data_IF_500314392655
#
_entry.id   IF_500314392655
#
_cell.length_a   1.000
_cell.length_b   1.000
_cell.length_c   1.000
_cell.angle_alpha   90.00
_cell.angle_beta   90.00
_cell.angle_gamma   90.00
#
_symmetry.space_group_name_H-M   'P 1'
#
loop_
_entity.id
_entity.type
_entity.pdbx_description
1 polymer ?
#
# COMPACT_ATOMS: atom_id res chain seq x y z
N UNK A 1 29.78 4.83 16.01
CA UNK A 1 30.37 3.78 14.44
C UNK A 1 29.38 2.88 14.28
N UNK A 2 29.45 1.90 14.86
CA UNK A 2 28.33 0.41 14.12
C UNK A 2 26.70 1.02 14.14
N UNK A 3 26.17 1.83 14.28
CA UNK A 3 24.79 2.76 14.35
C UNK A 3 24.68 3.41 13.10
N UNK A 4 25.72 4.67 12.73
CA UNK A 4 25.86 4.79 11.27
C UNK A 4 26.51 3.78 10.17
N UNK A 5 27.02 2.42 10.41
CA UNK A 5 27.52 1.52 9.24
C UNK A 5 26.10 1.04 9.05
N UNK A 6 25.10 0.66 10.40
CA UNK A 6 23.98 0.35 10.02
C UNK A 6 22.87 0.83 9.24
N UNK A 7 22.96 2.40 9.57
CA UNK A 7 22.07 3.06 8.93
C UNK A 7 21.97 3.52 7.59
N UNK A 8 23.52 3.26 7.13
CA UNK A 8 24.09 3.67 5.73
C UNK A 8 24.13 2.53 4.87
N UNK A 9 24.21 1.52 5.49
CA UNK A 9 23.74 0.16 4.80
C UNK A 9 22.19 -0.18 4.27
N UNK A 10 21.61 0.27 5.60
CA UNK A 10 20.30 0.21 5.16
C UNK A 10 19.77 1.28 4.11
N UNK A 11 20.52 2.38 3.92
CA UNK A 11 20.19 3.39 2.89
C UNK A 11 20.27 3.25 1.71
N UNK A 12 21.42 2.36 1.35
CA UNK A 12 22.12 2.01 0.24
C UNK A 12 21.12 0.89 -0.11
N UNK A 13 20.93 -0.26 0.68
CA UNK A 13 19.97 -1.40 0.25
C UNK A 13 18.67 -0.82 0.11
N UNK A 14 18.03 -0.05 0.30
CA UNK A 14 16.28 1.16 0.36
C UNK A 14 16.85 1.55 -1.43
N UNK A 15 17.85 2.58 -1.47
CA UNK A 15 18.09 3.20 -2.80
C UNK A 15 18.03 2.20 -4.03
N UNK A 16 19.08 0.92 -3.52
CA UNK A 16 19.23 0.36 -4.72
C UNK A 16 17.89 -0.79 -5.05
N UNK A 17 17.03 -0.87 -3.90
CA UNK A 17 15.89 -1.93 -4.34
C UNK A 17 14.94 -1.15 -5.06
N UNK A 18 14.81 0.12 -4.81
CA UNK A 18 13.90 1.52 -5.46
C UNK A 18 14.95 1.43 -7.19
N UNK A 19 16.14 1.85 -7.42
CA UNK A 19 16.48 1.34 -8.27
C UNK A 19 16.76 0.33 -9.47
N UNK A 20 16.67 -0.80 -8.67
CA UNK A 20 16.03 -1.85 -9.86
C UNK A 20 14.76 -2.29 -10.02
N UNK A 21 13.92 -1.98 -9.23
CA UNK A 21 12.22 -2.03 -9.14
C UNK A 21 11.84 -1.24 -10.26
N UNK A 22 12.45 -0.04 -10.65
CA UNK A 22 12.27 0.98 -11.30
C UNK A 22 12.57 0.85 -12.34
N UNK A 23 13.95 0.39 -12.42
CA UNK A 23 14.41 0.00 -13.65
C UNK A 23 13.87 -1.14 -14.44
N UNK A 24 13.49 -1.99 -13.79
CA UNK A 24 12.69 -3.10 -14.50
C UNK A 24 11.01 -2.63 -14.83
N UNK A 25 10.27 -1.72 -14.12
CA UNK A 25 9.16 -0.75 -14.46
C UNK A 25 10.09 -0.17 -15.63
N UNK A 26 10.52 0.90 -15.74
CA UNK A 26 11.39 1.23 -16.81
C UNK A 26 11.45 0.93 -18.41
N UNK A 27 12.39 -0.33 -17.96
CA UNK A 27 12.65 -1.32 -19.21
C UNK A 27 11.12 -1.89 -19.77
N UNK A 28 10.06 -2.31 -18.80
CA UNK A 28 8.69 -2.64 -19.35
C UNK A 28 7.99 -1.13 -20.56
N UNK A 29 8.17 -0.09 -19.70
CA UNK A 29 7.56 1.04 -20.71
C UNK A 29 8.02 0.92 -21.74
N UNK A 30 9.67 1.34 -21.84
CA UNK A 30 10.21 1.29 -22.98
C UNK A 30 9.94 0.02 -23.80
N UNK A 31 9.55 -0.96 -23.65
CA UNK A 31 9.29 -2.35 -24.37
C UNK A 31 7.56 -1.81 -25.58
N UNK A 32 7.26 -0.31 -24.42
CA UNK A 32 5.48 -0.12 -25.20
C UNK A 32 6.19 0.74 -26.41
N UNK A 33 6.01 0.29 -27.91
CA UNK A 33 5.79 0.57 -28.82
C UNK A 33 6.28 2.84 -28.87
N UNK A 34 5.03 2.63 -28.10
CA UNK A 34 4.75 5.14 -28.78
C UNK A 34 5.58 5.00 -28.12
N UNK A 35 5.65 4.75 -26.88
CA UNK A 35 7.01 5.25 -25.66
C UNK A 35 8.04 5.55 -26.35
N UNK A 36 8.83 4.10 -26.46
CA UNK A 36 9.75 3.74 -27.18
C UNK A 36 9.89 4.62 -28.32
N UNK A 37 9.10 5.51 -29.36
CA UNK A 37 9.23 6.16 -30.29
C UNK A 37 9.39 7.16 -30.15
N UNK A 38 9.13 7.96 -29.15
CA UNK A 38 8.98 9.31 -28.27
C UNK A 38 10.18 9.28 -27.32
N UNK A 39 10.65 8.18 -27.14
CA UNK A 39 12.28 8.05 -26.75
C UNK A 39 13.30 8.30 -27.36
N UNK A 40 13.03 7.52 -28.63
CA UNK A 40 14.34 7.66 -29.82
C UNK A 40 13.92 9.28 -30.24
N UNK A 41 13.07 9.48 -30.26
CA UNK A 41 12.92 11.33 -30.92
C UNK A 41 13.28 12.40 -30.06
N UNK A 42 13.51 11.78 -28.74
CA UNK A 42 14.48 12.41 -27.77
C UNK A 42 15.92 12.10 -27.97
N UNK A 43 16.23 10.83 -28.19
CA UNK A 43 17.21 10.53 -27.90
C UNK A 43 18.18 11.34 -29.69
N UNK A 44 17.04 11.28 -30.50
CA UNK A 44 17.63 11.69 -32.05
C UNK A 44 18.40 13.05 -32.03
N UNK A 45 17.62 14.11 -30.76
CA UNK A 45 17.83 15.30 -30.25
C UNK A 45 19.59 15.45 -30.02
N UNK A 46 19.55 14.12 -29.04
CA UNK A 46 21.23 14.30 -28.06
C UNK A 46 22.14 13.22 -28.93
N UNK A 47 23.14 13.94 -30.26
CA UNK A 47 23.92 13.12 -31.09
C UNK A 47 24.28 11.97 -30.45
N UNK A 48 23.82 10.98 -29.49
CA UNK A 48 24.08 9.42 -29.19
C UNK A 48 24.07 8.77 -30.43
N UNK A 49 25.25 8.23 -31.10
CA UNK A 49 25.43 6.92 -31.75
C UNK A 49 25.54 5.57 -31.37
N UNK A 50 25.23 5.55 -29.83
CA UNK A 50 25.41 4.19 -29.02
C UNK A 50 24.23 3.06 -29.14
N UNK A 51 25.23 2.36 -29.58
CA UNK A 51 23.98 1.17 -29.47
C UNK A 51 22.66 1.03 -28.18
N UNK A 52 21.46 1.43 -28.84
CA UNK A 52 20.18 1.61 -28.43
C UNK A 52 20.07 1.03 -26.95
N UNK A 53 20.57 0.08 -26.60
CA UNK A 53 20.24 -0.77 -24.99
C UNK A 53 21.47 -0.08 -24.22
N UNK A 54 22.47 0.64 -24.27
CA UNK A 54 23.44 1.90 -23.60
C UNK A 54 22.27 2.68 -23.21
N UNK A 55 22.30 3.42 -24.76
CA UNK A 55 21.28 4.92 -24.42
C UNK A 55 19.75 4.85 -23.49
N UNK A 56 19.52 3.95 -23.54
CA UNK A 56 18.32 3.79 -22.63
C UNK A 56 18.65 3.51 -21.38
N UNK A 57 19.45 3.00 -20.75
CA UNK A 57 20.07 2.94 -19.29
C UNK A 57 20.89 4.15 -18.82
N UNK A 58 21.46 4.84 -20.16
CA UNK A 58 21.73 6.20 -19.48
C UNK A 58 20.75 7.36 -19.15
N UNK A 59 19.56 7.32 -20.14
CA UNK A 59 18.66 7.90 -19.85
C UNK A 59 17.82 7.82 -18.57
N UNK A 60 18.03 6.38 -18.31
CA UNK A 60 16.98 6.20 -17.04
C UNK A 60 17.88 5.94 -15.82
N UNK A 61 19.38 6.38 -16.23
CA UNK A 61 20.43 6.50 -14.80
C UNK A 61 20.52 8.15 -14.65
N UNK A 62 20.19 9.17 -15.45
CA UNK A 62 19.96 10.53 -15.65
C UNK A 62 18.96 10.92 -14.77
N UNK A 63 17.37 10.34 -15.47
CA UNK A 63 16.57 10.28 -15.09
C UNK A 63 16.70 9.96 -13.10
N UNK A 64 17.07 8.97 -12.80
CA UNK A 64 16.88 8.54 -11.48
C UNK A 64 17.83 9.55 -11.08
N UNK A 65 19.04 9.60 -11.12
CA UNK A 65 19.93 10.99 -10.63
C UNK A 65 19.19 12.20 -10.20
N UNK A 66 18.65 12.39 -11.57
CA UNK A 66 17.83 14.12 -11.09
C UNK A 66 16.75 13.88 -10.11
N UNK A 67 16.13 12.96 -9.76
CA UNK A 67 14.86 12.74 -8.92
C UNK A 67 16.07 12.57 -7.17
N UNK A 68 17.10 11.86 -7.19
CA UNK A 68 17.36 11.71 -6.50
C UNK A 68 18.37 12.53 -5.32
N UNK A 69 19.08 13.55 -6.25
CA UNK A 69 19.82 14.03 -5.93
C UNK A 69 18.90 15.88 -6.35
N UNK A 70 18.48 15.93 -7.09
CA UNK A 70 17.73 17.44 -7.47
C UNK A 70 16.25 17.49 -6.58
N UNK A 71 15.84 16.00 -6.40
CA UNK A 71 14.22 16.54 -6.25
C UNK A 71 13.47 16.57 -7.49
N UNK A 72 14.14 16.57 -8.66
CA UNK A 72 13.24 17.43 -10.09
C UNK A 72 12.40 15.86 -10.25
N UNK A 73 10.95 16.48 -10.16
CA UNK A 73 10.53 15.02 -11.31
C UNK A 73 10.47 15.32 -12.33
N UNK A 74 10.40 16.48 -13.50
CA UNK A 74 9.85 17.40 -14.15
C UNK A 74 8.52 18.06 -14.65
N UNK A 75 7.97 18.05 -15.36
CA UNK A 75 6.55 18.96 -15.66
C UNK A 75 5.94 17.72 -16.33
N UNK A 76 4.39 18.67 -16.50
CA UNK A 76 3.50 17.66 -17.01
C UNK A 76 3.21 18.25 -18.49
N UNK A 77 3.26 17.16 -19.12
CA UNK A 77 3.11 17.45 -20.68
C UNK A 77 2.27 18.35 -21.04
N UNK A 78 0.70 18.18 -20.06
CA UNK A 78 -0.45 18.57 -20.57
C UNK A 78 -0.60 20.17 -20.08
N UNK A 79 0.47 20.52 -19.21
CA UNK A 79 0.27 21.86 -18.78
C UNK A 79 1.44 22.81 -18.82
N UNK A 80 2.22 22.01 -18.53
CA UNK A 80 3.34 22.80 -18.10
C UNK A 80 3.85 22.62 -16.28
N UNK A 81 3.19 21.99 -15.50
CA UNK A 81 3.07 22.25 -14.27
C UNK A 81 4.24 21.66 -13.71
N UNK A 82 4.75 21.84 -12.67
CA UNK A 82 5.83 20.73 -11.34
C UNK A 82 4.84 19.74 -11.27
N UNK A 83 5.38 18.51 -11.78
CA UNK A 83 5.01 17.04 -11.15
C UNK A 83 5.16 17.11 -9.59
N UNK A 84 6.37 17.55 -9.32
CA UNK A 84 6.65 17.60 -7.62
C UNK A 84 5.02 17.78 -6.60
N UNK A 85 4.87 19.19 -7.07
CA UNK A 85 3.30 19.60 -6.00
C UNK A 85 2.31 18.75 -6.45
N UNK A 86 1.83 18.40 -7.84
CA UNK A 86 0.98 17.93 -8.44
C UNK A 86 1.20 16.59 -7.41
N UNK A 87 1.91 15.91 -7.10
CA UNK A 87 2.17 14.78 -7.05
C UNK A 87 1.84 14.42 -5.43
N UNK A 88 2.82 15.20 -5.07
CA UNK A 88 2.51 15.31 -3.11
C UNK A 88 1.00 15.42 -2.60
N UNK A 89 0.32 16.09 -3.51
CA UNK A 89 -1.05 16.13 -3.07
C UNK A 89 -2.01 14.76 -3.37
N UNK A 90 -1.28 14.02 -4.77
CA UNK A 90 -2.33 13.42 -5.08
C UNK A 90 -1.52 11.94 -4.04
N UNK A 91 -0.47 12.01 -3.76
CA UNK A 91 -0.21 11.29 -2.66
C UNK A 91 -0.82 10.72 -1.29
N UNK A 92 -1.05 12.35 -0.91
CA UNK A 92 -1.32 12.85 0.35
C UNK A 92 -2.76 12.14 0.61
N UNK A 93 -3.33 12.14 -0.44
CA UNK A 93 -5.11 11.77 -0.45
C UNK A 93 -5.31 10.22 -0.56
N UNK A 94 -4.37 9.75 -1.51
CA UNK A 94 -4.26 8.27 -1.58
C UNK A 94 -3.84 7.74 -0.06
N UNK A 95 -2.69 8.18 0.73
CA UNK A 95 -2.37 7.73 1.76
C UNK A 95 -3.40 8.37 2.94
N UNK A 96 -4.39 8.66 3.02
CA UNK A 96 -5.34 8.54 3.58
C UNK A 96 -6.89 7.84 3.48
N UNK A 97 -6.80 7.64 2.20
CA UNK A 97 -7.73 6.34 2.40
C UNK A 97 -6.70 4.72 2.46
N UNK A 98 -5.77 4.76 1.90
CA UNK A 98 -5.12 3.58 2.23
C UNK A 98 -4.97 3.35 3.89
N UNK A 99 -4.40 4.30 4.70
CA UNK A 99 -3.66 4.06 6.04
C UNK A 99 -5.68 4.20 6.71
N UNK A 100 -6.48 4.88 6.37
CA UNK A 100 -7.54 5.18 6.91
C UNK A 100 -8.54 3.59 6.57
N UNK A 101 -8.28 3.00 4.96
CA UNK A 101 -8.92 1.70 5.46
C UNK A 101 -8.08 0.92 5.85
N UNK A 102 -7.07 0.65 6.55
CA UNK A 102 -6.63 0.03 7.07
C UNK A 102 -6.81 -0.11 8.51
N UNK A 103 -6.80 0.79 8.99
CA UNK A 103 -7.57 1.37 10.39
C UNK A 103 -8.74 1.11 10.89
N UNK A 104 -9.59 1.58 9.78
CA UNK A 104 -11.12 1.26 9.56
C UNK A 104 -11.22 -0.42 9.32
N UNK A 105 -10.34 -1.47 9.04
CA UNK A 105 -10.68 -2.82 8.64
C UNK A 105 -9.79 -3.47 9.99
N UNK A 106 -9.05 -2.79 10.77
CA UNK A 106 -8.52 -3.59 11.87
C UNK A 106 -9.88 -3.15 13.12
N UNK A 107 -10.18 -2.09 13.28
CA UNK A 107 -11.41 -1.43 14.48
C UNK A 107 -12.83 -2.40 14.07
N UNK A 108 -12.61 -2.67 12.72
CA UNK A 108 -14.03 -3.43 12.59
C UNK A 108 -13.75 -5.10 12.33
N UNK A 109 -12.59 -5.50 12.09
CA UNK A 109 -12.28 -7.09 12.44
C UNK A 109 -12.27 -7.27 13.93
N UNK A 110 -11.58 -6.56 14.61
CA UNK A 110 -11.80 -6.99 16.33
C UNK A 110 -13.35 -6.85 16.72
N UNK A 111 -14.19 -5.43 16.85
CA UNK A 111 -14.99 -5.67 16.98
C UNK A 111 -15.79 -6.74 16.77
N UNK A 112 -15.47 -7.17 15.23
CA UNK A 112 -16.58 -8.36 14.91
C UNK A 112 -16.26 -9.38 15.81
N UNK A 113 -14.97 -10.09 15.92
CA UNK A 113 -14.43 -11.00 16.84
C UNK A 113 -14.96 -11.00 18.20
N UNK A 114 -14.84 -9.73 18.77
CA UNK A 114 -15.52 -9.35 19.74
C UNK A 114 -16.69 -9.77 20.13
N UNK A 115 -17.62 -9.45 18.78
CA UNK A 115 -18.80 -9.65 19.02
C UNK A 115 -19.37 -11.30 18.76
N UNK A 116 -18.23 -12.12 18.07
CA UNK A 116 -18.53 -13.29 17.68
C UNK A 116 -18.54 -14.39 19.54
N UNK A 117 -17.12 -13.89 20.17
CA UNK A 117 -16.82 -14.19 21.32
C UNK A 117 -18.06 -13.89 22.14
N UNK A 118 -18.34 -12.91 22.33
CA UNK A 118 -19.15 -12.27 23.75
C UNK A 118 -20.75 -13.13 23.19
N UNK A 119 -20.95 -13.45 21.98
CA UNK A 119 -22.60 -14.26 21.77
C UNK A 119 -22.16 -15.48 20.63
N UNK A 120 -21.42 -16.19 20.96
CA UNK A 120 -20.71 -17.32 20.48
C UNK A 120 -22.10 -18.36 20.61
N UNK A 121 -23.43 -18.16 21.08
CA UNK A 121 -24.55 -19.19 20.88
C UNK A 121 -25.72 -18.45 19.85
N UNK A 122 -25.71 -17.10 19.93
CA UNK A 122 -27.23 -16.00 18.88
C UNK A 122 -26.73 -16.57 17.63
N UNK A 123 -27.50 -17.28 17.17
CA UNK A 123 -27.98 -16.89 15.59
C UNK A 123 -28.21 -16.03 14.89
N UNK A 124 -28.46 -14.71 15.71
CA UNK A 124 -28.83 -13.57 14.83
C UNK A 124 -27.39 -13.29 15.05
N UNK A 125 -25.95 -13.15 15.66
CA UNK A 125 -24.80 -13.19 15.19
C UNK A 125 -24.23 -13.72 14.04
N UNK A 126 -24.49 -15.00 14.25
CA UNK A 126 -23.80 -16.05 13.19
C UNK A 126 -24.55 -15.56 11.64
N UNK A 127 -25.85 -15.33 12.05
CA UNK A 127 -26.45 -14.63 10.70
C UNK A 127 -25.89 -13.54 10.14
N UNK A 128 -25.86 -12.47 10.87
CA UNK A 128 -24.75 -11.27 10.71
C UNK A 128 -23.55 -11.55 10.07
N UNK A 129 -23.05 -12.30 10.96
CA UNK A 129 -21.06 -12.76 10.35
C UNK A 129 -21.40 -13.25 8.90
N UNK A 130 -22.15 -14.62 8.64
CA UNK A 130 -22.51 -15.14 7.73
C UNK A 130 -22.79 -13.57 6.38
N UNK A 131 -23.44 -12.68 7.35
CA UNK A 131 -24.20 -11.77 6.03
C UNK A 131 -22.79 -10.77 5.49
N UNK A 132 -21.97 -10.27 6.62
CA UNK A 132 -21.16 -9.69 6.04
C UNK A 132 -19.69 -10.43 5.16
N UNK A 133 -19.73 -11.72 5.78
CA UNK A 133 -18.63 -12.56 4.97
C UNK A 133 -19.18 -12.38 3.47
N UNK A 134 -20.73 -12.51 2.95
CA UNK A 134 -21.00 -12.85 1.82
C UNK A 134 -20.61 -11.16 1.17
N UNK A 135 -20.81 -10.11 1.69
CA UNK A 135 -21.10 -8.84 1.28
C UNK A 135 -19.51 -8.54 1.36
N UNK A 136 -18.01 -8.75 2.12
CA UNK A 136 -16.98 -8.73 1.63
C UNK A 136 -16.33 -9.20 0.82
N UNK A 137 -17.25 -10.58 -0.09
CA UNK A 137 -16.61 -11.37 -1.16
C UNK A 137 -16.76 -10.14 -2.53
N UNK A 138 -17.16 -9.60 -2.27
CA UNK A 138 -17.93 -8.50 -2.97
C UNK A 138 -16.46 -7.56 -3.66
N UNK A 139 -16.17 -7.47 -4.59
CA UNK A 139 -15.25 -6.50 -5.43
C UNK A 139 -15.08 -5.17 -4.89
N UNK A 140 -14.59 -4.29 -4.06
CA UNK A 140 -14.44 -3.28 -4.40
C UNK A 140 -15.37 -2.41 -5.45
N UNK A 141 -15.09 -2.61 -7.14
CA UNK A 141 -15.58 -1.80 -7.97
C UNK A 141 -16.95 -1.86 -7.53
N UNK A 142 -17.56 -2.90 -7.51
CA UNK A 142 -18.73 -3.23 -7.35
C UNK A 142 -19.75 -2.82 -6.23
N UNK A 143 -18.95 -2.63 -5.00
CA UNK A 143 -19.42 -2.06 -3.79
C UNK A 143 -19.17 -0.53 -3.88
N UNK A 144 -18.18 0.33 -4.39
CA UNK A 144 -17.87 1.93 -4.71
C UNK A 144 -18.94 2.17 -5.68
N UNK A 145 -19.62 1.41 -6.54
CA UNK A 145 -20.60 1.74 -7.95
C UNK A 145 -21.78 1.67 -7.19
N UNK A 146 -21.82 0.61 -6.04
CA UNK A 146 -23.55 0.28 -5.43
C UNK A 146 -23.40 1.82 -4.36
N UNK A 147 -22.42 2.52 -3.72
CA UNK A 147 -22.27 3.42 -2.83
C UNK A 147 -22.40 4.64 -3.33
N UNK A 148 -21.93 4.83 -4.81
CA UNK A 148 -22.18 6.03 -5.87
C UNK A 148 -23.86 5.93 -6.32
N UNK A 149 -24.28 4.72 -6.47
CA UNK A 149 -25.41 4.91 -7.10
C UNK A 149 -26.89 4.88 -6.64
N UNK A 150 -26.17 4.24 -5.10
CA UNK A 150 -27.73 4.65 -4.25
C UNK A 150 -27.06 5.60 -3.13
N UNK A 151 -26.24 6.15 -3.07
CA UNK A 151 -26.09 6.99 -1.25
C UNK A 151 -25.42 8.43 -1.76
N UNK A 152 -25.22 9.00 -3.26
CA UNK A 152 -24.86 10.01 -3.78
C UNK A 152 -25.88 11.05 -3.15
N UNK A 153 -26.88 10.81 -2.95
CA UNK A 153 -27.41 12.46 -1.84
C UNK A 153 -26.51 13.25 -0.83
N UNK A 154 -26.01 12.44 -0.50
CA UNK A 154 -24.51 12.50 0.69
C UNK A 154 -23.03 13.37 -0.63
N UNK A 155 -22.83 15.01 0.44
CA UNK A 155 -21.80 15.49 0.29
C UNK A 155 -20.90 14.31 0.52
N UNK A 156 -19.58 14.51 -1.05
CA UNK A 156 -18.32 13.95 -0.97
C UNK A 156 -17.42 14.45 0.28
N UNK A 157 -17.68 15.43 1.05
CA UNK A 157 -16.03 16.17 1.63
C UNK A 157 -15.80 15.44 3.51
N UNK A 158 -16.69 15.29 3.40
CA UNK A 158 -16.81 14.24 5.23
C UNK A 158 -17.14 12.57 5.14
N UNK A 159 -17.28 12.25 3.77
CA UNK A 159 -17.37 10.81 4.09
C UNK A 159 -16.45 9.62 4.55
N UNK A 160 -17.19 8.66 5.24
CA UNK A 160 -16.40 7.51 5.81
C UNK A 160 -16.54 6.60 4.60
N UNK A 161 -17.58 6.42 3.46
CA UNK A 161 -17.72 5.54 2.56
C UNK A 161 -17.07 4.50 1.51
N UNK A 162 -15.47 5.54 0.90
CA UNK A 162 -14.02 5.10 0.75
C UNK A 162 -13.94 4.56 1.91
N UNK A 163 -13.46 4.67 2.75
CA UNK A 163 -12.71 3.71 3.98
C UNK A 163 -13.57 2.43 4.25
N UNK A 164 -14.92 2.56 4.38
CA UNK A 164 -15.98 1.74 4.46
C UNK A 164 -15.81 0.36 3.59
N UNK A 165 -15.55 0.47 2.31
CA UNK A 165 -15.55 -0.08 0.88
C UNK A 165 -14.57 -0.44 1.24
N UNK A 166 -13.70 -0.08 1.52
CA UNK A 166 -11.54 -0.55 1.16
C UNK A 166 -11.85 -1.15 2.32
N UNK A 167 -12.71 -1.53 3.48
CA UNK A 167 -12.03 -2.21 4.73
C UNK A 167 -13.60 -3.21 4.41
N UNK A 168 -14.68 -3.56 4.15
CA UNK A 168 -15.51 -4.52 3.75
C UNK A 168 -14.89 -5.36 2.41
N UNK A 169 -14.48 -5.00 1.23
CA UNK A 169 -14.63 -5.23 -0.20
C UNK A 169 -14.16 -6.16 -0.63
N UNK A 170 -13.80 -6.83 -1.37
CA UNK A 170 -12.30 -8.06 -1.71
C UNK A 170 -11.86 -8.56 -0.97
N UNK A 171 -12.81 -9.61 0.25
CA UNK A 171 -12.91 -10.00 1.25
C UNK A 171 -11.58 -9.82 2.76
N UNK A 172 -11.37 -8.23 2.38
CA UNK A 172 -10.51 -7.75 3.61
C UNK A 172 -11.21 -7.96 5.20
N UNK A 173 -12.23 -7.45 5.19
CA UNK A 173 -12.50 -7.66 6.15
C UNK A 173 -12.80 -9.24 7.05
N UNK A 174 -13.04 -10.30 6.05
CA UNK A 174 -13.00 -11.84 6.34
C UNK A 174 -11.52 -12.31 6.94
N UNK A 175 -10.41 -11.76 5.70
CA UNK A 175 -9.29 -12.21 5.78
C UNK A 175 -8.31 -11.39 7.27
N UNK A 176 -9.06 -9.96 7.30
CA UNK A 176 -8.09 -9.61 8.64
C UNK A 176 -8.85 -10.40 10.04
N UNK A 177 -10.03 -10.41 9.85
CA UNK A 177 -10.54 -11.57 10.88
C UNK A 177 -10.03 -12.69 11.17
N UNK A 178 -10.26 -13.21 9.89
CA UNK A 178 -9.35 -14.66 10.23
C UNK A 178 -7.82 -14.77 11.08
N UNK A 179 -6.88 -13.70 10.19
CA UNK A 179 -5.42 -13.71 10.38
C UNK A 179 -5.58 -13.20 11.71
N UNK A 180 -5.77 -12.27 12.63
CA UNK A 180 -6.55 -11.86 13.49
C UNK A 180 -6.38 -12.93 14.82
N UNK A 181 -7.94 -13.81 14.63
CA UNK A 181 -8.40 -14.67 14.70
C UNK A 181 -7.08 -16.12 15.10
N UNK A 182 -6.57 -16.15 13.74
CA UNK A 182 -5.37 -17.46 13.54
C UNK A 182 -3.90 -16.92 14.44
N UNK A 183 -3.80 -15.77 14.53
CA UNK A 183 -2.24 -14.94 15.26
C UNK A 183 -2.99 -15.29 17.07
N UNK A 184 -4.36 -14.74 17.22
CA UNK A 184 -4.28 -14.72 18.53
C UNK A 184 -4.45 -16.06 19.13
N UNK A 185 -4.80 -16.84 18.74
CA UNK A 185 -5.07 -18.28 19.38
C UNK A 185 -3.47 -19.03 19.28
N UNK A 186 -2.59 -18.18 18.02
CA UNK A 186 -0.86 -18.90 17.99
C UNK A 186 -0.79 -18.50 19.46
N UNK A 187 -0.56 -17.45 19.63
CA UNK A 187 -0.03 -16.82 20.98
C UNK A 187 -0.87 -17.04 22.24
N UNK A 188 -1.81 -17.27 22.24
CA UNK A 188 -2.60 -17.88 23.74
C UNK A 188 -2.15 -19.44 23.80
N UNK A 189 -1.50 -20.27 23.06
CA UNK A 189 -1.63 -21.17 22.95
C UNK A 189 0.16 -22.06 23.30
N UNK A 190 1.19 -20.56 22.96
CA UNK A 190 2.18 -20.73 23.27
C UNK A 190 2.96 -21.54 24.24
N UNK A 191 4.12 -21.78 24.45
CA UNK A 191 4.87 -22.35 25.44
C UNK A 191 5.11 -20.74 26.24
N UNK A 192 5.25 -20.15 26.01
CA UNK A 192 5.31 -18.65 26.31
C UNK A 192 4.06 -18.29 27.27
N UNK A 193 2.54 -17.92 27.10
CA UNK A 193 1.76 -18.48 27.30
C UNK A 193 1.13 -19.36 28.42
N UNK A 194 1.54 -20.36 28.08
CA UNK A 194 1.33 -21.57 29.24
C UNK A 194 2.09 -21.23 30.57
N UNK A 195 3.47 -20.91 30.33
CA UNK A 195 4.02 -20.48 31.59
C UNK A 195 3.87 -19.88 31.98
N UNK A 196 3.63 -18.27 31.46
CA UNK A 196 2.86 -17.06 32.14
C UNK A 196 1.30 -17.39 33.10
N UNK A 197 0.53 -18.53 32.51
CA UNK A 197 -0.64 -18.94 32.96
C UNK A 197 -0.48 -19.84 34.32
N UNK A 198 1.23 -20.46 34.58
CA UNK A 198 1.06 -21.24 35.66
C UNK A 198 1.64 -20.25 36.82
N UNK A 199 2.68 -19.29 36.35
CA UNK A 199 2.73 -18.54 37.82
C UNK A 199 1.76 -17.35 37.49
N UNK A 200 0.85 -17.85 37.26
CA UNK A 200 -0.18 -16.91 38.03
C UNK A 200 -0.19 -15.10 37.41
N UNK A 201 0.32 -15.31 36.42
CA UNK A 201 0.58 -13.96 35.92
C UNK A 201 -0.31 -12.85 34.92
N UNK A 202 -0.39 -11.83 35.03
CA UNK A 202 -1.74 -11.21 34.16
C UNK A 202 -1.73 -11.22 32.50
N UNK A 203 -2.53 -11.99 31.94
CA UNK A 203 -2.58 -12.95 30.71
C UNK A 203 -2.63 -11.35 30.10
N UNK A 204 -3.49 -10.77 29.92
CA UNK A 204 -3.47 -9.14 28.68
C UNK A 204 -2.46 -8.72 29.16
N UNK A 205 -1.76 -8.56 29.83
CA UNK A 205 -0.14 -7.98 29.83
C UNK A 205 0.91 -9.00 29.09
N UNK A 206 0.82 -9.45 28.95
CA UNK A 206 1.50 -10.86 28.62
C UNK A 206 1.28 -11.07 27.18
N UNK A 207 0.02 -10.52 26.36
CA UNK A 207 -0.48 -11.29 25.25
C UNK A 207 -0.22 -9.75 24.43
N UNK A 208 -0.53 -8.27 25.24
CA UNK A 208 -0.33 -7.19 24.15
C UNK A 208 0.67 -7.02 23.25
N UNK A 209 2.03 -7.39 23.81
CA UNK A 209 3.17 -7.38 22.95
C UNK A 209 3.10 -8.18 21.77
N UNK A 210 3.15 -9.75 22.27
CA UNK A 210 3.50 -10.48 20.66
C UNK A 210 2.00 -10.32 19.56
N UNK A 211 1.19 -9.93 20.54
CA UNK A 211 -0.20 -9.50 20.28
C UNK A 211 -0.26 -8.13 18.81
N UNK A 212 0.52 -7.07 19.22
CA UNK A 212 1.31 -6.11 18.42
C UNK A 212 2.16 -5.98 17.37
N UNK A 213 2.59 -7.02 17.69
CA UNK A 213 3.60 -7.85 16.59
C UNK A 213 3.09 -8.26 15.84
N UNK A 214 2.41 -8.97 15.93
CA UNK A 214 1.20 -10.23 15.00
C UNK A 214 0.24 -9.28 13.96
N UNK A 215 -0.33 -8.07 14.53
CA UNK A 215 -1.18 -7.06 13.90
C UNK A 215 -0.32 -6.17 13.05
N UNK A 216 0.94 -5.54 13.33
CA UNK A 216 1.87 -4.92 12.73
C UNK A 216 2.08 -6.11 11.19
N UNK A 217 2.28 -6.98 11.38
CA UNK A 217 2.93 -7.97 10.13
C UNK A 217 1.43 -8.24 9.60
N UNK A 218 0.28 -8.42 9.86
CA UNK A 218 -1.25 -8.38 8.85
C UNK A 218 -1.33 -7.26 8.63
N UNK A 219 -0.73 -6.16 8.78
CA UNK A 219 -1.35 -4.99 7.93
C UNK A 219 -0.35 -4.48 7.35
N UNK A 220 1.45 -5.04 7.49
CA UNK A 220 2.59 -5.24 6.05
C UNK A 220 1.66 -6.07 5.17
N UNK A 221 1.45 -7.54 5.48
CA UNK A 221 0.66 -8.09 4.17
C UNK A 221 -0.76 -7.84 3.65
N UNK A 222 -1.50 -7.15 4.19
CA UNK A 222 -2.94 -6.58 3.71
C UNK A 222 -2.62 -5.45 2.96
N UNK A 223 -0.79 -4.09 3.22
CA UNK A 223 -1.12 -3.15 3.12
C UNK A 223 -0.76 -3.00 1.09
N UNK A 224 -0.71 -4.01 0.58
CA UNK A 224 0.06 -3.62 -1.04
C UNK A 224 -1.70 -3.81 -1.34
N UNK A 225 -2.78 -4.39 -0.95
CA UNK A 225 -3.53 -5.22 -1.31
C UNK A 225 -5.24 -4.17 -1.14
N UNK A 226 -4.90 -2.90 -0.12
CA UNK A 226 -5.70 -1.90 0.48
C UNK A 226 -5.32 -1.04 -0.75
N UNK A 227 -3.67 -0.61 -1.10
CA UNK A 227 -3.24 0.39 -1.72
C UNK A 227 -3.62 -0.05 -3.41
N UNK A 228 -3.63 -0.88 -3.58
CA UNK A 228 -4.48 -1.57 -5.01
C UNK A 228 -5.90 -1.15 -5.18
N UNK A 229 -6.57 -2.05 -3.88
CA UNK A 229 -8.31 -1.23 -3.75
C UNK A 229 -8.29 0.20 -3.71
N UNK A 230 -7.07 1.21 -2.73
CA UNK A 230 -7.70 2.25 -2.94
C UNK A 230 -7.82 3.05 -4.45
N UNK A 231 -6.75 2.66 -5.36
CA UNK A 231 -6.86 3.33 -6.84
C UNK A 231 -8.05 2.81 -7.22
N UNK A 232 -8.79 1.83 -7.40
CA UNK A 232 -10.13 1.73 -7.60
C UNK A 232 -11.18 2.83 -7.21
N UNK A 233 -10.73 2.69 -5.83
CA UNK A 233 -12.05 3.64 -4.94
C UNK A 233 -12.10 4.75 -5.73
N UNK A 234 -10.52 5.30 -5.88
CA UNK A 234 -10.15 6.46 -6.38
C UNK A 234 -11.12 6.65 -7.87
N UNK A 235 -10.54 6.30 -8.60
CA UNK A 235 -11.51 6.09 -9.96
C UNK A 235 -12.98 6.43 -9.93
N UNK A 236 -13.56 5.36 -8.91
CA UNK A 236 -15.04 4.42 -8.75
C UNK A 236 -16.00 6.40 -8.43
N UNK A 237 -15.07 6.78 -7.65
CA UNK A 237 -15.59 7.89 -6.54
C UNK A 237 -15.12 8.99 -7.12
N UNK A 238 -14.46 9.24 -8.15
CA UNK A 238 -14.02 10.29 -8.49
C UNK A 238 -13.13 11.03 -7.90
N UNK A 239 -12.16 10.68 -7.13
CA UNK A 239 -11.30 11.26 -6.14
C UNK A 239 -9.51 11.40 -7.06
N UNK A 240 -9.29 12.69 -7.01
CA UNK A 240 -7.61 13.01 -6.79
C UNK A 240 -6.55 12.29 -6.52
N UNK A 241 -6.71 10.99 -6.05
CA UNK A 241 -5.48 10.36 -5.60
C UNK A 241 -4.91 9.96 -6.98
N UNK A 242 -3.66 9.31 -6.30
CA UNK A 242 -2.44 8.52 -7.38
C UNK A 242 -3.15 7.56 -8.29
N UNK A 243 -4.38 6.62 -7.89
CA UNK A 243 -4.56 6.08 -8.74
C UNK A 243 -5.35 6.67 -9.71
N UNK A 244 -6.34 7.87 -10.14
CA UNK A 244 -6.77 8.63 -10.45
C UNK A 244 -5.66 9.23 -11.79
N UNK A 245 -5.39 9.45 -10.79
CA UNK A 245 -4.11 10.68 -12.12
C UNK A 245 -3.34 8.76 -13.26
N UNK A 246 -2.73 8.00 -12.65
CA UNK A 246 -2.50 7.40 -13.99
C UNK A 246 -3.55 6.89 -14.55
N UNK A 247 -4.63 6.67 -14.17
CA UNK A 247 -5.77 7.14 -15.64
C UNK A 247 -5.65 8.51 -16.41
N UNK A 248 -5.71 9.31 -15.51
CA UNK A 248 -6.53 10.45 -16.80
C UNK A 248 -4.95 10.83 -17.44
N UNK A 249 -3.66 11.38 -16.35
CA UNK A 249 -2.97 11.92 -17.48
C UNK A 249 -1.68 11.32 -17.71
N UNK A 250 -1.70 9.79 -16.80
CA UNK A 250 -0.84 9.04 -17.58
C UNK A 250 -0.79 8.49 -18.47
N UNK A 251 -1.72 7.64 -18.62
CA UNK A 251 -2.43 6.79 -19.57
C UNK A 251 -3.30 7.69 -20.87
N UNK A 252 -4.21 8.17 -20.15
CA UNK A 252 -4.93 9.25 -21.47
C UNK A 252 -4.13 10.23 -22.04
N UNK A 253 -3.24 10.78 -20.55
CA UNK A 253 -2.84 11.79 -21.43
C UNK A 253 -0.88 11.37 -21.85
N UNK A 254 -0.89 10.35 -22.18
CA UNK A 254 -0.02 9.92 -22.37
C UNK A 254 1.82 10.33 -22.00
N UNK A 255 1.44 10.57 -20.23
CA UNK A 255 2.54 11.45 -19.85
C UNK A 255 3.32 10.37 -19.19
N UNK A 256 4.18 9.50 -20.20
CA UNK A 256 5.16 8.15 -19.58
C UNK A 256 6.13 8.44 -17.84
N UNK A 257 6.90 9.72 -18.12
CA UNK A 257 7.30 10.44 -16.82
C UNK A 257 6.52 10.29 -15.52
N UNK A 258 5.37 10.89 -15.25
CA UNK A 258 4.28 10.71 -14.61
C UNK A 258 3.64 9.23 -14.06
N UNK A 259 3.50 8.04 -14.86
CA UNK A 259 3.24 7.13 -14.88
C UNK A 259 4.17 6.28 -13.85
N UNK A 260 5.86 6.53 -14.37
CA UNK A 260 7.02 6.15 -14.06
C UNK A 260 7.00 7.14 -12.19
N UNK A 261 6.55 8.19 -12.46
CA UNK A 261 7.08 8.61 -10.75
C UNK A 261 5.88 7.96 -10.14
N UNK A 262 4.67 7.97 -10.56
CA UNK A 262 3.69 7.13 -9.86
C UNK A 262 4.29 5.58 -9.23
N UNK A 263 4.76 5.23 -10.05
CA UNK A 263 4.35 3.74 -9.71
C UNK A 263 6.79 3.68 -8.96
N UNK A 264 6.94 4.81 -9.13
CA UNK A 264 8.64 4.69 -8.50
C UNK A 264 8.14 5.39 -6.73
N UNK A 265 7.02 6.16 -6.73
CA UNK A 265 6.26 6.58 -5.40
C UNK A 265 5.37 5.28 -4.68
N UNK A 266 4.86 4.75 -5.52
CA UNK A 266 3.76 2.96 -4.82
C UNK A 266 5.46 2.32 -4.27
N UNK A 267 6.31 2.10 -5.05
CA UNK A 267 7.60 0.92 -5.04
C UNK A 267 8.00 2.02 -3.69
N UNK A 268 8.49 2.77 -3.42
CA UNK A 268 8.83 2.96 -2.21
C UNK A 268 7.94 3.34 -0.97
N UNK A 269 6.70 3.41 -0.98
CA UNK A 269 5.83 3.18 0.22
C UNK A 269 6.15 1.57 0.25
N UNK A 270 5.62 0.90 -0.76
CA UNK A 270 5.69 -0.50 0.04
C UNK A 270 6.89 -1.13 0.39
N UNK A 271 8.40 -0.86 0.24
CA UNK A 271 9.57 -1.03 0.65
C UNK A 271 9.74 -0.21 1.80
N UNK A 272 9.46 0.75 1.98
CA UNK A 272 9.30 1.74 3.24
C UNK A 272 7.85 0.90 4.40
N UNK A 273 6.83 0.35 3.96
CA UNK A 273 6.30 -0.20 4.90
C UNK A 273 6.63 -1.51 5.66
N UNK A 274 7.47 -2.32 4.40
CA UNK A 274 7.94 -3.53 5.02
C UNK A 274 8.79 -3.30 5.73
N UNK A 275 10.07 -2.51 5.57
CA UNK A 275 11.39 -2.50 5.86
C UNK A 275 10.69 -2.00 7.52
N UNK A 276 9.62 -0.65 7.54
CA UNK A 276 9.59 -0.04 8.67
C UNK A 276 8.71 -1.30 9.61
N UNK A 277 8.36 -2.21 8.94
CA UNK A 277 7.84 -3.32 9.41
C UNK A 277 8.80 -4.43 10.34
N UNK A 278 9.83 -4.84 9.67
CA UNK A 278 10.91 -5.82 9.82
C UNK A 278 12.00 -5.00 10.99
N UNK A 279 11.90 -3.92 11.01
CA UNK A 279 12.74 -2.70 11.80
C UNK A 279 12.10 -2.92 13.34
N UNK A 280 10.68 -2.65 13.10
CA UNK A 280 9.65 -2.72 14.44
C UNK A 280 9.63 -4.17 14.85
N UNK A 281 9.37 -4.73 14.22
CA UNK A 281 9.78 -6.44 14.90
C UNK A 281 11.21 -6.63 15.53
N UNK A 282 12.09 -6.73 14.86
CA UNK A 282 13.49 -6.50 15.12
C UNK A 282 13.55 -6.25 16.76
N UNK A 283 13.02 -4.80 16.80
CA UNK A 283 12.85 -3.70 18.31
C UNK A 283 12.13 -4.55 19.37
N UNK A 284 11.00 -5.04 18.85
CA UNK A 284 10.03 -5.39 19.82
C UNK A 284 10.69 -6.87 20.45
N UNK A 285 10.57 -7.96 19.22
CA UNK A 285 11.13 -9.41 19.81
C UNK A 285 12.58 -9.61 18.81
N UNK A 286 13.87 -9.45 19.84
CA UNK A 286 15.11 -9.54 20.02
C UNK A 286 15.56 -11.04 19.24
N UNK A 287 14.37 -12.24 19.11
CA UNK A 287 14.65 -13.51 19.04
C UNK A 287 14.83 -13.66 17.67
N UNK A 288 15.84 -14.42 17.18
CA UNK A 288 16.66 -14.46 16.13
C UNK A 288 15.18 -14.87 14.79
N UNK A 289 14.91 -14.64 14.19
CA UNK A 289 14.21 -15.51 13.13
C UNK A 289 14.70 -16.18 12.65
N UNK A 290 14.49 -17.57 12.89
CA UNK A 290 15.01 -19.05 12.73
C UNK A 290 14.70 -19.69 11.25
#
# INVERSE_FOLDING_TARGET
MKILKGVLSFLIVFIFQIFVITLVEYLIFVSIPGIRQELIESLAGKSVHINHIISYLFIYVEWFGNILFRGDFGLLTSNGQPINQFIFYCTRLTLKLVVGGLLFSIVMSLGLILLKQKFSDSRIVKGLLSAIQILSSIHYIVLGYFVVVFWTAIRYDDSLWPLLVLAIGNSMLNDMMHLIEEEYQQIINSKYMRAARARGGNLFKNVLKPFAIALIRIVNSKFPMVLGGSFIIEFVLNIEGLGMQILRHGINGMNYNLLLIITMIITVFIIFVNTLTNYTQKILDPRPVR
#
